data_IF_043731170186
#
_entry.id   IF_043731170186
#
_cell.length_a   1.000
_cell.length_b   1.000
_cell.length_c   1.000
_cell.angle_alpha   90.00
_cell.angle_beta   90.00
_cell.angle_gamma   90.00
#
_symmetry.space_group_name_H-M   'P 1'
#
loop_
_entity.id
_entity.type
_entity.pdbx_description
1 polymer ?
#
# COMPACT_ATOMS: atom_id res chain seq x y z
N UNK A 1 5.22 -5.20 -11.45
CA UNK A 1 5.90 -4.86 -9.83
C UNK A 1 6.02 -3.39 -10.09
N UNK A 2 5.40 -2.78 -8.48
CA UNK A 2 5.28 -1.30 -8.23
C UNK A 2 6.71 -0.90 -7.34
N UNK A 3 7.14 -0.05 -7.82
CA UNK A 3 7.96 0.78 -6.62
C UNK A 3 7.26 2.34 -5.85
N UNK A 4 7.48 1.97 -4.84
CA UNK A 4 7.36 2.71 -4.01
C UNK A 4 8.10 3.96 -2.63
N UNK A 5 8.65 4.99 -3.31
CA UNK A 5 9.82 5.58 -2.83
C UNK A 5 9.16 6.67 -1.90
N UNK A 6 9.80 6.52 -0.60
CA UNK A 6 9.80 7.05 0.46
C UNK A 6 10.81 7.77 1.58
N UNK A 7 11.00 9.35 1.46
CA UNK A 7 12.10 10.38 2.28
C UNK A 7 11.76 9.68 3.35
N UNK A 8 13.00 9.17 4.05
CA UNK A 8 12.99 9.17 5.19
C UNK A 8 13.27 10.43 6.24
N UNK A 9 12.86 11.87 5.77
CA UNK A 9 13.20 12.97 6.51
C UNK A 9 12.18 13.20 7.73
N UNK A 10 12.68 13.18 9.04
CA UNK A 10 12.34 13.66 10.79
C UNK A 10 11.91 12.47 10.91
N UNK A 11 12.55 12.18 12.18
CA UNK A 11 12.66 11.14 13.09
C UNK A 11 10.68 10.56 13.86
N UNK A 12 10.43 11.42 14.08
CA UNK A 12 8.80 10.81 14.20
C UNK A 12 7.83 10.04 12.77
N UNK A 13 8.59 10.32 11.34
CA UNK A 13 8.58 9.71 10.47
C UNK A 13 8.67 8.86 10.53
N UNK A 14 10.12 8.91 10.81
CA UNK A 14 10.65 7.00 10.28
C UNK A 14 10.01 5.64 10.79
N UNK A 15 9.58 6.14 12.29
CA UNK A 15 9.05 5.59 12.80
C UNK A 15 7.86 4.54 12.15
N UNK A 16 6.70 5.54 11.90
CA UNK A 16 5.69 5.16 11.34
C UNK A 16 6.20 4.65 9.86
N UNK A 17 6.80 4.90 8.93
CA UNK A 17 7.34 4.17 7.96
C UNK A 17 7.71 3.03 8.12
N UNK A 18 8.76 2.79 9.04
CA UNK A 18 9.37 1.41 9.63
C UNK A 18 8.69 0.53 10.19
N UNK A 19 7.13 0.56 10.75
CA UNK A 19 5.93 0.29 11.25
C UNK A 19 5.01 -0.16 9.65
N UNK A 20 5.04 0.80 8.53
CA UNK A 20 4.42 0.05 7.70
C UNK A 20 5.14 -0.93 7.16
N UNK A 21 6.26 -0.89 7.18
CA UNK A 21 7.35 -1.72 6.38
C UNK A 21 7.16 -3.35 7.26
N UNK A 22 6.99 -3.22 8.33
CA UNK A 22 7.14 -4.59 9.31
C UNK A 22 5.85 -5.00 9.23
N UNK A 23 4.60 -4.42 9.19
CA UNK A 23 3.25 -4.92 8.59
C UNK A 23 3.11 -5.55 7.85
N UNK A 24 3.64 -5.07 6.64
CA UNK A 24 3.83 -5.49 4.89
C UNK A 24 4.52 -6.92 4.75
N UNK A 25 5.96 -6.61 5.77
CA UNK A 25 6.71 -7.89 5.56
C UNK A 25 6.00 -9.07 6.18
N UNK A 26 5.45 -9.05 7.48
CA UNK A 26 5.32 -9.88 8.52
C UNK A 26 3.57 -10.10 8.27
N UNK A 27 2.82 -10.09 7.63
CA UNK A 27 1.49 -10.18 7.43
C UNK A 27 1.55 -9.93 5.74
N UNK A 28 0.73 -11.64 5.67
CA UNK A 28 0.72 -11.67 3.71
C UNK A 28 -0.75 -12.39 4.36
N UNK A 29 -1.77 -11.56 3.96
CA UNK A 29 -3.03 -11.57 3.43
C UNK A 29 -3.68 -11.67 2.31
N UNK A 30 -4.15 -12.27 1.73
CA UNK A 30 -5.23 -11.63 0.35
C UNK A 30 -5.06 -10.35 -0.11
N UNK A 31 -5.85 -9.91 0.80
CA UNK A 31 -6.57 -8.32 0.63
C UNK A 31 -5.55 -7.14 1.64
N UNK A 32 -4.31 -7.72 1.07
CA UNK A 32 -3.04 -6.63 1.63
C UNK A 32 -2.00 -7.13 0.59
N UNK A 33 -1.86 -5.67 0.12
CA UNK A 33 -1.33 -5.72 -1.02
C UNK A 33 0.34 -6.55 -0.92
N UNK A 34 1.37 -7.09 -1.17
CA UNK A 34 2.71 -7.74 -1.07
C UNK A 34 3.43 -7.31 -1.37
N UNK A 35 4.38 -6.79 -0.27
CA UNK A 35 5.78 -6.44 -0.35
C UNK A 35 7.20 -7.51 -0.66
N UNK A 36 7.45 -7.35 -1.55
CA UNK A 36 7.87 -7.93 -2.57
C UNK A 36 9.75 -8.44 -1.81
N UNK A 37 9.92 -7.00 -1.65
CA UNK A 37 11.50 -7.00 -1.23
C UNK A 37 11.59 -5.42 -0.98
N UNK A 38 12.69 -4.68 -0.03
CA UNK A 38 12.92 -3.33 0.10
C UNK A 38 13.95 -2.92 0.10
N UNK A 39 14.61 -1.70 -0.06
CA UNK A 39 15.66 -1.33 -0.43
C UNK A 39 16.04 -0.01 0.45
N UNK A 40 17.06 0.29 1.28
CA UNK A 40 17.34 1.64 1.54
C UNK A 40 18.73 2.33 0.35
N UNK A 41 18.10 3.26 -0.17
CA UNK A 41 19.21 4.37 -0.78
C UNK A 41 19.12 5.18 -0.64
N UNK A 42 20.09 5.29 0.46
CA UNK A 42 20.69 6.98 1.36
C UNK A 42 19.81 7.06 1.79
N UNK A 43 18.81 8.11 2.15
CA UNK A 43 18.04 7.89 3.17
C UNK A 43 16.56 8.18 2.05
N UNK A 44 16.30 7.19 1.04
CA UNK A 44 15.09 6.77 0.18
C UNK A 44 15.01 5.57 0.37
N UNK A 45 13.55 4.85 1.24
CA UNK A 45 13.53 3.71 1.56
C UNK A 45 13.08 3.64 0.29
N UNK A 46 12.74 2.77 -0.48
CA UNK A 46 11.93 1.96 -2.13
C UNK A 46 11.43 0.70 -1.44
N UNK A 47 10.40 0.03 -1.47
CA UNK A 47 9.68 -0.98 -1.65
C UNK A 47 8.71 -1.23 -2.72
N UNK A 48 9.70 -2.63 -3.26
CA UNK A 48 9.32 -3.23 -4.31
C UNK A 48 7.46 -4.13 -4.17
N UNK A 49 6.58 -4.10 -4.46
CA UNK A 49 5.11 -4.29 -4.21
C UNK A 49 4.95 -5.12 -5.55
N UNK A 50 3.81 -6.08 -5.23
CA UNK A 50 3.24 -6.38 -6.05
C UNK A 50 2.45 -4.82 -7.02
N UNK A 51 2.02 -5.39 -8.58
CA UNK A 51 1.11 -4.46 -9.29
C UNK A 51 -0.32 -4.50 -9.02
N UNK A 52 -1.36 -4.23 -8.77
CA UNK A 52 -2.43 -3.96 -8.35
C UNK A 52 -3.41 -3.43 -10.14
N UNK A 53 -3.29 -3.74 -11.01
CA UNK A 53 -4.07 -3.43 -12.03
C UNK A 53 -5.41 -2.54 -12.14
N UNK A 54 -6.10 -2.79 -11.00
CA UNK A 54 -7.60 -2.26 -10.88
C UNK A 54 -7.89 -0.70 -10.50
N UNK A 55 -6.64 -0.34 -10.14
CA UNK A 55 -6.48 1.37 -9.62
C UNK A 55 -6.91 1.49 -8.04
N UNK A 56 -7.27 2.57 -8.60
CA UNK A 56 -7.35 2.71 -6.54
C UNK A 56 -9.05 2.86 -6.59
N UNK A 57 -9.48 2.82 -5.48
CA UNK A 57 -10.56 2.30 -5.01
C UNK A 57 -11.30 4.40 -5.42
N UNK A 58 -10.52 5.49 -4.83
CA UNK A 58 -10.50 6.71 -4.83
C UNK A 58 -10.90 7.23 -6.63
N UNK A 59 -9.99 6.27 -7.82
CA UNK A 59 -10.45 6.81 -8.93
C UNK A 59 -12.03 6.24 -9.26
N UNK A 60 -12.59 4.88 -8.87
CA UNK A 60 -13.39 4.49 -9.19
C UNK A 60 -14.89 5.47 -8.38
N UNK A 61 -14.64 5.42 -6.75
CA UNK A 61 -15.59 6.86 -6.50
C UNK A 61 -16.00 7.85 -7.12
N UNK A 62 -15.14 8.20 -7.79
CA UNK A 62 -14.82 9.72 -8.25
C UNK A 62 -15.48 9.38 -10.01
N UNK A 63 -15.51 8.52 -10.18
CA UNK A 63 -16.19 8.26 -11.93
C UNK A 63 -17.36 7.67 -12.32
N UNK A 64 -17.52 7.03 -10.98
CA UNK A 64 -19.09 5.90 -11.17
C UNK A 64 -19.63 6.10 -9.56
N UNK A 65 -21.05 5.57 -9.27
CA UNK A 65 -21.91 5.68 -8.47
C UNK A 65 -21.36 3.90 -8.23
N UNK A 66 -21.26 3.84 -6.87
CA UNK A 66 -21.28 2.14 -6.36
C UNK A 66 -22.50 1.69 -5.61
N UNK A 67 -23.33 0.50 -5.98
CA UNK A 67 -24.50 -0.06 -5.28
C UNK A 67 -24.09 -0.68 -4.13
N UNK A 68 -25.31 -0.77 -3.62
CA UNK A 68 -24.63 -1.17 -1.82
C UNK A 68 -24.37 -2.41 -2.21
N UNK A 69 -24.44 -3.24 -2.85
CA UNK A 69 -24.12 -4.20 -3.13
C UNK A 69 -22.15 -4.58 -3.18
N UNK A 70 -21.64 -3.48 -4.24
CA UNK A 70 -20.46 -3.51 -3.97
C UNK A 70 -19.41 -2.93 -3.37
N UNK A 71 -20.29 -1.89 -2.08
CA UNK A 71 -19.82 -1.11 -0.88
C UNK A 71 -19.72 -2.24 -0.02
N UNK A 72 -20.89 -3.34 0.27
CA UNK A 72 -20.40 -4.06 0.86
C UNK A 72 -19.70 -5.53 0.76
N UNK A 73 -19.48 -5.50 -0.62
CA UNK A 73 -18.37 -6.59 -0.78
C UNK A 73 -16.97 -6.12 -0.11
N UNK A 74 -16.86 -4.46 -1.17
CA UNK A 74 -15.61 -3.94 -0.38
C UNK A 74 -15.12 -3.68 1.01
N UNK A 75 -16.47 -3.65 1.85
CA UNK A 75 -16.24 -3.66 3.20
C UNK A 75 -16.31 -4.87 3.99
N UNK A 76 -16.33 -5.88 2.94
CA UNK A 76 -15.83 -7.38 3.92
C UNK A 76 -14.64 -7.52 3.67
N UNK A 77 -14.07 -7.34 2.46
CA UNK A 77 -12.48 -7.79 2.07
C UNK A 77 -11.70 -6.68 2.96
#
# INVERSE_FOLDING_TARGET
>A
VVIKKIHLQGLRKKELKVNELMVMKVNRNPNLVNCLDSYLVGEELQLVMEYMDGGTLSNVISKTYLSEDEMAAISRE
#
